data_IF_092441459248
#
_entry.id   IF_092441459248
#
_cell.length_a   1.000
_cell.length_b   1.000
_cell.length_c   1.000
_cell.angle_alpha   90.00
_cell.angle_beta   90.00
_cell.angle_gamma   90.00
#
_symmetry.space_group_name_H-M   'P 1'
#
loop_
_entity.id
_entity.type
_entity.pdbx_description
1 polymer ?
#
# COMPACT_ATOMS: atom_id res chain seq x y z
N UNK A 1 1.08 30.06 0.07
CA UNK A 1 -0.18 29.18 -0.40
C UNK A 1 0.49 27.46 -1.24
N UNK A 2 0.50 26.87 0.26
CA UNK A 2 0.57 25.40 -0.79
C UNK A 2 -0.67 24.74 -1.16
N UNK A 3 -0.79 24.39 -2.44
CA UNK A 3 -1.89 23.68 -3.08
C UNK A 3 -2.10 22.38 -2.92
N UNK A 4 -3.06 22.56 -1.85
CA UNK A 4 -3.38 21.05 -1.42
C UNK A 4 -4.17 20.42 -2.95
N UNK A 5 -2.90 19.20 -3.37
CA UNK A 5 -3.56 18.48 -4.81
C UNK A 5 -4.80 18.55 -4.14
N UNK A 6 -6.37 18.85 -4.80
CA UNK A 6 -7.59 18.44 -4.94
C UNK A 6 -7.33 16.82 -5.48
N UNK A 7 -7.87 15.75 -4.49
CA UNK A 7 -7.91 14.43 -3.97
C UNK A 7 -8.99 14.44 -5.44
N UNK A 8 -9.04 14.39 -6.39
CA UNK A 8 -9.82 13.24 -7.66
C UNK A 8 -10.47 12.17 -7.19
N UNK A 9 -12.13 12.67 -7.00
CA UNK A 9 -12.31 11.20 -6.74
C UNK A 9 -12.36 9.87 -7.19
N UNK A 10 -11.49 8.97 -6.70
CA UNK A 10 -10.97 7.41 -7.10
C UNK A 10 -11.66 7.01 -8.34
N UNK A 11 -12.86 7.62 -8.50
CA UNK A 11 -13.41 6.96 -9.62
C UNK A 11 -12.86 7.27 -11.09
N UNK A 12 -11.83 8.74 -11.04
CA UNK A 12 -11.33 8.80 -11.88
C UNK A 12 -9.84 8.47 -12.00
N UNK A 13 -9.55 7.20 -10.64
CA UNK A 13 -8.33 6.63 -10.91
C UNK A 13 -8.06 5.32 -11.26
N UNK A 14 -9.89 4.98 -11.46
CA UNK A 14 -10.06 3.35 -12.15
C UNK A 14 -10.12 3.39 -13.46
N UNK A 15 -10.48 4.81 -14.02
CA UNK A 15 -10.28 4.74 -15.43
C UNK A 15 -9.09 4.05 -15.98
N UNK A 16 -9.45 3.43 -16.80
CA UNK A 16 -8.37 2.36 -18.07
C UNK A 16 -7.89 3.07 -19.02
N UNK A 17 -8.91 3.93 -19.33
CA UNK A 17 -7.78 5.34 -20.30
C UNK A 17 -6.82 5.78 -19.94
N UNK A 18 -6.28 5.75 -18.15
CA UNK A 18 -5.10 6.82 -17.93
C UNK A 18 -3.84 5.30 -17.47
N UNK A 19 -2.78 6.31 -18.00
CA UNK A 19 -1.80 5.95 -16.67
C UNK A 19 -1.79 5.86 -15.30
N UNK A 20 -1.31 4.34 -15.01
CA UNK A 20 -1.09 3.94 -13.80
C UNK A 20 0.28 2.95 -13.45
N UNK A 21 0.61 3.13 -12.48
CA UNK A 21 1.47 2.23 -11.75
C UNK A 21 0.85 1.64 -10.06
N UNK A 22 0.42 0.65 -10.37
CA UNK A 22 0.19 -0.10 -8.87
C UNK A 22 1.09 -0.90 -7.78
N UNK A 23 0.98 -0.79 -7.04
CA UNK A 23 2.21 -1.35 -6.11
C UNK A 23 1.15 -2.29 -5.34
N UNK A 24 0.06 -1.34 -4.69
CA UNK A 24 -0.71 -2.04 -3.83
C UNK A 24 -1.30 -4.04 -4.09
N UNK A 25 -1.03 -4.63 -3.30
CA UNK A 25 -1.44 -6.48 -3.69
C UNK A 25 -0.52 -6.60 -4.44
N UNK A 26 -0.77 -6.40 -5.88
CA UNK A 26 0.27 -6.73 -7.35
C UNK A 26 0.63 -5.16 -7.84
N UNK A 27 1.80 -5.87 -8.31
CA UNK A 27 2.32 -4.66 -9.57
C UNK A 27 1.62 -4.93 -10.56
N UNK A 28 1.28 -3.51 -11.08
CA UNK A 28 0.43 -3.33 -12.61
C UNK A 28 0.85 -2.13 -13.01
N UNK A 29 1.54 -1.97 -14.31
CA UNK A 29 1.81 -1.15 -15.04
C UNK A 29 0.98 -0.80 -16.36
N UNK A 30 0.10 0.62 -16.32
CA UNK A 30 -0.58 1.08 -17.26
C UNK A 30 -0.12 2.17 -17.83
N UNK A 31 0.09 2.09 -19.83
CA UNK A 31 0.05 2.68 -20.27
C UNK A 31 -0.47 4.56 -20.74
N UNK A 32 0.26 5.59 -21.03
CA UNK A 32 -0.94 6.94 -21.56
C UNK A 32 -2.24 6.20 -21.85
N UNK A 33 -2.23 4.97 -22.81
CA UNK A 33 -3.58 4.98 -23.39
C UNK A 33 -4.34 3.78 -22.82
N UNK A 34 -4.36 3.73 -21.54
CA UNK A 34 -4.48 2.89 -20.70
C UNK A 34 -4.12 1.28 -20.86
N UNK A 35 -3.54 0.99 -21.81
CA UNK A 35 -3.13 -0.68 -21.89
C UNK A 35 -2.37 -0.84 -20.27
N UNK A 36 -2.37 -2.42 -20.37
CA UNK A 36 -1.45 -3.14 -19.33
C UNK A 36 -0.27 -3.51 -20.22
N UNK A 37 0.74 -2.72 -19.35
CA UNK A 37 2.41 -2.93 -20.09
C UNK A 37 3.13 -3.37 -19.16
N UNK A 38 2.50 -4.27 -18.18
CA UNK A 38 3.58 -5.12 -16.81
C UNK A 38 4.11 -6.24 -17.43
N UNK A 39 4.14 -6.79 -18.57
CA UNK A 39 4.73 -8.11 -19.04
C UNK A 39 6.19 -7.04 -19.59
N UNK A 40 6.47 -5.80 -20.01
CA UNK A 40 7.59 -5.24 -20.68
C UNK A 40 8.30 -5.32 -19.59
N UNK A 41 8.45 -5.10 -18.02
CA UNK A 41 8.49 -4.48 -16.97
C UNK A 41 9.41 -6.54 -16.53
N UNK A 42 10.34 -6.48 -17.15
CA UNK A 42 11.37 -7.61 -16.76
C UNK A 42 11.44 -7.97 -15.13
N UNK A 43 12.09 -8.44 -14.42
CA UNK A 43 11.98 -8.24 -12.68
C UNK A 43 13.20 -7.82 -12.09
N UNK A 44 13.76 -7.38 -12.99
CA UNK A 44 15.09 -6.40 -12.70
C UNK A 44 14.71 -5.10 -12.71
N UNK A 45 13.69 -4.65 -14.23
CA UNK A 45 13.51 -3.27 -14.11
C UNK A 45 12.23 -3.24 -13.26
N UNK A 46 11.18 -3.82 -13.15
CA UNK A 46 10.29 -3.79 -11.87
C UNK A 46 10.88 -3.49 -10.50
N UNK A 47 11.89 -4.30 -9.97
CA UNK A 47 13.01 -4.27 -8.85
C UNK A 47 13.16 -2.85 -8.73
N UNK A 48 13.77 -2.17 -10.33
CA UNK A 48 14.45 -0.76 -9.74
C UNK A 48 13.23 0.31 -10.14
N UNK A 49 12.02 0.42 -10.69
CA UNK A 49 11.02 0.65 -10.72
C UNK A 49 10.47 1.01 -9.20
N UNK A 50 10.62 0.12 -8.55
CA UNK A 50 9.55 -0.45 -7.32
C UNK A 50 11.01 0.59 -6.44
N UNK A 51 11.85 0.03 -6.14
CA UNK A 51 12.93 0.49 -5.04
C UNK A 51 13.19 2.69 -5.57
N UNK A 52 12.84 2.92 -6.84
CA UNK A 52 13.53 4.53 -7.35
C UNK A 52 11.72 4.88 -6.41
N UNK A 53 10.44 4.22 -6.95
CA UNK A 53 9.17 4.69 -6.15
C UNK A 53 9.32 5.33 -4.63
N UNK A 54 9.75 3.87 -3.69
CA UNK A 54 9.39 3.63 -2.16
C UNK A 54 10.47 4.73 -1.92
N UNK A 55 11.67 4.99 -2.34
CA UNK A 55 12.58 5.97 -1.79
C UNK A 55 12.86 7.35 -2.11
N UNK A 56 11.61 7.68 -3.38
CA UNK A 56 11.18 8.91 -3.34
C UNK A 56 10.38 9.46 -2.15
N UNK A 57 9.40 8.73 -2.17
CA UNK A 57 8.25 8.92 -1.25
C UNK A 57 9.25 8.51 0.40
N UNK A 58 10.09 8.22 0.34
CA UNK A 58 10.35 7.94 1.89
C UNK A 58 10.88 9.14 2.13
N UNK A 59 12.20 10.18 1.07
CA UNK A 59 13.27 10.98 1.23
C UNK A 59 12.83 11.62 -0.21
N UNK A 60 12.82 13.01 -0.49
CA UNK A 60 12.35 14.26 -1.83
C UNK A 60 13.89 13.99 -2.68
N UNK A 61 15.40 13.86 -1.68
CA UNK A 61 16.25 13.34 -2.48
C UNK A 61 16.31 12.14 -3.44
N UNK A 62 15.31 11.10 -2.82
CA UNK A 62 15.73 9.75 -3.72
C UNK A 62 16.53 8.57 -2.71
N UNK A 63 16.95 8.62 -4.00
CA UNK A 63 18.14 7.39 -3.08
C UNK A 63 19.71 7.49 -3.93
N UNK A 64 20.59 6.95 -3.29
CA UNK A 64 22.21 7.14 -3.80
C UNK A 64 22.14 5.97 -4.88
N UNK A 65 22.63 6.85 -5.50
CA UNK A 65 22.86 5.68 -6.85
C UNK A 65 23.58 4.46 -7.09
N UNK A 66 25.11 4.57 -5.95
CA UNK A 66 25.60 3.43 -5.38
C UNK A 66 24.94 2.68 -4.45
N UNK A 67 23.66 3.01 -3.63
CA UNK A 67 22.91 1.90 -2.82
C UNK A 67 22.16 1.61 -3.82
N UNK A 68 21.37 1.96 -5.06
CA UNK A 68 20.43 1.21 -6.11
C UNK A 68 21.85 -0.34 -6.49
N UNK A 69 23.03 0.00 -6.82
CA UNK A 69 23.66 -0.81 -7.56
C UNK A 69 24.17 -1.79 -6.47
N UNK A 70 24.32 -1.13 -5.58
CA UNK A 70 24.54 -2.36 -4.33
C UNK A 70 23.39 -3.67 -4.01
N UNK A 71 22.39 -2.73 -3.73
CA UNK A 71 21.18 -4.03 -3.64
C UNK A 71 20.47 -4.43 -4.81
N UNK A 72 21.07 -4.07 -6.49
CA UNK A 72 20.32 -4.65 -7.28
C UNK A 72 21.06 -5.57 -8.00
N UNK A 73 22.47 -5.27 -8.00
CA UNK A 73 23.92 -6.14 -8.32
C UNK A 73 24.97 -6.11 -7.68
N UNK A 74 24.33 -6.62 -6.28
CA UNK A 74 25.47 -7.21 -5.14
C UNK A 74 26.61 -8.49 -5.59
N UNK A 75 25.68 -9.47 -6.72
CA UNK A 75 26.67 -10.50 -7.42
C UNK A 75 27.15 -10.31 -8.37
N UNK A 76 27.46 -8.95 -8.77
CA UNK A 76 28.75 -8.75 -9.44
C UNK A 76 29.86 -7.53 -9.29
N UNK A 77 30.56 -7.74 -9.99
CA UNK A 77 31.85 -7.01 -9.62
C UNK A 77 31.93 -5.21 -10.40
N UNK A 78 32.32 -4.22 -9.47
CA UNK A 78 31.80 -2.79 -9.64
C UNK A 78 31.38 -2.17 -11.27
N UNK A 79 32.28 -2.59 -12.18
CA UNK A 79 32.42 -2.21 -13.79
C UNK A 79 31.11 -2.71 -14.25
N UNK A 80 30.85 -4.01 -13.90
CA UNK A 80 29.43 -4.93 -14.65
C UNK A 80 28.37 -4.35 -13.72
N UNK A 81 28.72 -4.43 -12.17
CA UNK A 81 27.15 -3.52 -11.61
C UNK A 81 27.00 -2.70 -11.77
N UNK A 82 28.15 -1.29 -12.43
CA UNK A 82 27.64 0.28 -12.89
C UNK A 82 26.96 0.09 -14.33
N UNK A 83 27.80 -1.24 -15.24
CA UNK A 83 27.15 -1.37 -17.18
C UNK A 83 25.56 -1.13 -16.57
N UNK A 84 25.45 -2.61 -15.78
CA UNK A 84 24.30 -3.22 -15.59
C UNK A 84 22.70 -2.12 -15.22
N UNK A 85 23.16 -1.40 -14.37
CA UNK A 85 22.52 -0.30 -13.57
C UNK A 85 21.90 0.96 -14.42
N UNK A 86 23.17 1.04 -15.69
CA UNK A 86 23.08 2.67 -16.28
C UNK A 86 22.22 1.64 -17.97
N UNK A 87 22.28 0.85 -18.29
CA UNK A 87 21.40 0.09 -19.21
C UNK A 87 20.10 -0.13 -18.54
N UNK A 88 19.95 -0.85 -17.46
CA UNK A 88 18.71 -1.02 -16.93
C UNK A 88 17.75 0.22 -16.76
N UNK A 89 17.92 1.38 -16.02
CA UNK A 89 18.47 2.94 -15.80
C UNK A 89 17.44 3.26 -17.43
N UNK A 90 18.55 3.01 -18.42
CA UNK A 90 17.89 3.63 -19.85
C UNK A 90 16.96 2.98 -20.52
N UNK A 91 16.44 1.73 -20.23
CA UNK A 91 15.20 1.08 -20.48
C UNK A 91 14.60 1.37 -19.61
N UNK A 92 14.20 1.59 -18.46
CA UNK A 92 13.06 2.08 -17.88
C UNK A 92 12.65 3.47 -18.06
N UNK A 93 13.37 4.36 -18.45
CA UNK A 93 13.72 5.80 -18.93
C UNK A 93 12.39 5.14 -20.49
N UNK A 94 13.02 4.75 -21.26
CA UNK A 94 11.85 4.09 -22.22
C UNK A 94 10.62 3.26 -21.90
N UNK A 95 10.58 2.98 -21.25
CA UNK A 95 9.21 2.16 -20.72
C UNK A 95 8.06 3.26 -19.79
N UNK A 96 8.89 4.18 -19.14
CA UNK A 96 8.42 5.29 -18.50
C UNK A 96 7.81 6.49 -19.30
N UNK A 97 8.14 6.64 -20.63
CA UNK A 97 7.61 7.46 -21.81
C UNK A 97 6.93 6.57 -22.44
N UNK A 98 6.33 5.75 -22.55
CA UNK A 98 4.97 4.44 -22.96
C UNK A 98 4.13 5.74 -21.51
N UNK A 99 4.66 4.79 -20.17
CA UNK A 99 3.65 5.58 -19.13
C UNK A 99 3.16 7.13 -19.56
N UNK A 100 3.98 7.67 -19.65
CA UNK A 100 4.13 9.61 -19.68
C UNK A 100 4.31 9.65 -18.03
N UNK A 101 3.78 11.04 -18.10
CA UNK A 101 4.00 11.88 -16.99
C UNK A 101 4.94 11.68 -16.01
N UNK A 102 5.56 10.66 -16.20
CA UNK A 102 6.70 10.11 -15.06
C UNK A 102 8.33 9.91 -15.38
N UNK A 103 8.91 10.50 -14.86
CA UNK A 103 10.58 10.39 -15.28
C UNK A 103 11.59 9.73 -14.16
N UNK A 104 12.37 9.37 -14.69
CA UNK A 104 13.65 9.16 -13.88
C UNK A 104 14.99 10.53 -14.11
N UNK A 105 14.90 11.09 -12.91
CA UNK A 105 15.95 12.37 -12.90
C UNK A 105 17.06 11.69 -11.93
N UNK A 106 18.36 12.35 -12.33
CA UNK A 106 19.59 12.24 -11.42
C UNK A 106 19.97 13.42 -11.25
N UNK A 107 20.44 13.24 -9.99
CA UNK A 107 20.95 14.90 -9.08
C UNK A 107 21.72 14.67 -8.06
N UNK A 108 22.98 15.33 -7.74
CA UNK A 108 23.76 15.21 -7.31
C UNK A 108 24.49 13.58 -6.54
N UNK A 109 23.94 12.62 -7.31
CA UNK A 109 24.69 11.21 -7.19
C UNK A 109 23.30 10.59 -6.80
N UNK A 110 22.33 11.25 -6.53
CA UNK A 110 21.00 10.53 -6.17
C UNK A 110 20.21 10.42 -7.30
N UNK A 111 19.15 8.96 -7.56
CA UNK A 111 17.86 8.83 -8.64
C UNK A 111 16.70 8.91 -7.61
N UNK A 112 15.83 10.06 -8.31
CA UNK A 112 14.43 9.64 -7.64
C UNK A 112 13.43 10.27 -8.60
N UNK A 113 12.18 9.40 -9.01
CA UNK A 113 10.89 9.55 -9.87
C UNK A 113 10.73 11.05 -9.44
N UNK A 114 10.55 11.41 -10.44
CA UNK A 114 9.58 13.30 -10.62
C UNK A 114 8.11 12.66 -11.23
N UNK A 115 6.92 12.87 -11.10
CA UNK A 115 5.76 12.81 -10.99
C UNK A 115 5.62 14.52 -11.77
N UNK A 116 4.42 13.93 -12.83
CA UNK A 116 3.41 15.44 -13.39
C UNK A 116 2.12 14.67 -13.35
N UNK A 117 1.28 15.47 -13.07
CA UNK A 117 -0.28 15.76 -13.00
C UNK A 117 -1.18 14.47 -13.17
N UNK A 118 -0.53 13.29 -14.25
CA UNK A 118 -1.70 12.99 -14.83
C UNK A 118 -1.36 11.29 -14.80
N UNK A 119 -0.11 10.99 -13.83
CA UNK A 119 0.15 9.67 -13.74
C UNK A 119 -0.50 9.03 -11.66
N UNK A 120 -1.04 8.12 -12.09
CA UNK A 120 -1.37 7.68 -11.10
C UNK A 120 -0.65 6.54 -10.48
N UNK A 121 -0.27 6.56 -8.87
CA UNK A 121 -0.04 5.55 -8.50
C UNK A 121 -0.74 5.59 -6.95
N UNK A 122 -0.72 4.49 -6.86
CA UNK A 122 -1.97 3.99 -5.52
C UNK A 122 -1.40 3.84 -4.53
N UNK A 123 0.42 3.26 -4.39
CA UNK A 123 1.08 4.00 -3.07
C UNK A 123 1.04 4.75 -2.41
N UNK A 124 1.60 5.86 -3.08
CA UNK A 124 1.77 7.16 -3.20
C UNK A 124 0.40 8.03 -3.11
N UNK A 125 -0.34 8.04 -3.31
CA UNK A 125 -1.88 8.30 -2.92
C UNK A 125 -2.17 7.59 -1.94
N UNK A 126 -2.25 6.54 -1.65
CA UNK A 126 -2.09 5.78 0.11
C UNK A 126 -1.35 6.58 1.03
N UNK A 127 -0.30 6.71 0.49
CA UNK A 127 0.90 7.80 1.70
C UNK A 127 0.06 9.37 1.79
N UNK A 128 -0.29 9.72 0.89
CA UNK A 128 -0.56 11.05 1.03
C UNK A 128 -1.59 11.32 1.43
N UNK A 129 -2.66 10.26 1.55
CA UNK A 129 -4.03 10.14 2.08
C UNK A 129 -4.09 10.31 3.74
N UNK A 130 -3.15 9.29 3.90
CA UNK A 130 -2.66 8.69 5.50
C UNK A 130 -2.29 10.11 6.29
N UNK A 131 -0.78 10.97 5.58
CA UNK A 131 -0.87 11.75 6.08
C UNK A 131 -1.61 12.67 5.83
N UNK A 132 -2.75 13.46 5.11
CA UNK A 132 -3.20 14.17 5.22
C UNK A 132 -4.83 14.01 6.53
N UNK A 133 -4.69 12.67 7.05
CA UNK A 133 -5.73 12.88 7.92
C UNK A 133 -5.03 12.64 9.23
N UNK A 134 -3.82 12.55 8.98
CA UNK A 134 -2.52 12.53 10.83
C UNK A 134 -2.68 13.94 10.79
N UNK A 135 -2.35 14.68 10.02
CA UNK A 135 -2.40 15.86 9.93
C UNK A 135 -3.49 16.84 10.59
N UNK A 136 -4.75 16.71 9.75
CA UNK A 136 -6.28 17.37 9.95
C UNK A 136 -6.72 16.38 11.29
N UNK A 137 -6.47 14.93 11.85
CA UNK A 137 -7.24 14.31 12.96
C UNK A 137 -8.91 14.54 12.45
N UNK A 138 -9.18 14.30 11.16
CA UNK A 138 -10.77 14.05 11.15
C UNK A 138 -10.76 13.65 9.22
N UNK A 139 -12.10 13.39 8.82
CA UNK A 139 -11.52 13.03 7.23
C UNK A 139 -13.45 13.90 7.79
N UNK A 140 -13.32 15.25 6.96
CA UNK A 140 -14.88 15.63 6.68
C UNK A 140 -15.11 15.74 5.92
N UNK A 141 -15.52 14.61 4.79
CA UNK A 141 -16.30 14.24 3.89
C UNK A 141 -16.37 12.79 3.61
N UNK A 142 -17.48 12.42 3.80
CA UNK A 142 -17.98 10.41 3.69
C UNK A 142 -17.18 10.08 2.14
N UNK A 143 -17.23 11.08 1.56
CA UNK A 143 -16.42 10.64 0.08
C UNK A 143 -14.68 10.15 -0.38
N UNK A 144 -13.84 11.36 0.71
CA UNK A 144 -12.80 10.93 0.84
C UNK A 144 -12.34 10.04 2.19
N UNK A 145 -13.42 9.33 2.68
CA UNK A 145 -13.22 8.42 3.71
C UNK A 145 -13.55 6.79 2.77
N UNK A 146 -14.76 6.84 1.77
CA UNK A 146 -14.83 6.07 1.40
C UNK A 146 -13.60 5.55 0.06
N UNK A 147 -12.89 7.05 -0.75
CA UNK A 147 -11.40 7.22 -0.73
C UNK A 147 -9.98 5.70 -0.56
N UNK A 148 -9.66 6.50 0.71
CA UNK A 148 -9.23 5.81 1.52
C UNK A 148 -9.07 4.30 1.49
N UNK A 149 -10.72 4.32 1.98
CA UNK A 149 -10.92 2.76 2.36
C UNK A 149 -10.69 1.84 1.15
N UNK A 150 -11.06 2.10 -0.20
CA UNK A 150 -11.04 1.33 -1.61
C UNK A 150 -9.37 1.24 -2.03
N UNK A 151 -8.60 2.55 -1.71
CA UNK A 151 -7.29 2.37 -1.71
C UNK A 151 -7.06 1.21 -0.53
N UNK A 152 -6.70 1.11 0.22
CA UNK A 152 -6.53 0.49 1.49
C UNK A 152 -7.06 -0.98 1.57
N UNK A 153 -8.17 -1.37 0.20
CA UNK A 153 -8.75 -2.60 0.06
C UNK A 153 -8.05 -3.49 -0.73
N UNK A 154 -6.95 -2.85 -1.73
CA UNK A 154 -6.13 -3.48 -2.99
C UNK A 154 -5.30 -4.34 -1.96
N UNK A 155 -4.98 -3.86 -0.49
CA UNK A 155 -4.28 -4.72 0.59
C UNK A 155 -2.21 -4.00 0.82
N UNK A 156 -1.45 -5.32 1.32
CA UNK A 156 -0.23 -5.00 1.48
C UNK A 156 0.23 -4.11 0.58
N UNK A 157 1.53 -3.51 0.37
CA UNK A 157 2.86 -3.61 -0.28
C UNK A 157 3.10 -4.25 -0.87
N UNK A 158 2.66 -4.76 -2.23
CA UNK A 158 3.34 -6.03 -3.28
C UNK A 158 3.92 -7.30 -2.33
N UNK A 159 2.17 -7.71 -2.22
CA UNK A 159 1.69 -9.08 -0.98
C UNK A 159 2.59 -10.06 -1.90
N UNK A 160 2.51 -10.27 -3.10
CA UNK A 160 3.39 -11.41 -3.57
C UNK A 160 4.79 -11.34 -4.22
N UNK A 161 5.35 -9.58 -3.95
CA UNK A 161 7.01 -10.03 -4.23
C UNK A 161 7.89 -10.23 -2.88
N UNK A 162 8.84 -11.44 -2.71
CA UNK A 162 9.31 -11.90 -1.63
C UNK A 162 11.09 -11.27 -2.15
N UNK A 163 11.32 -9.93 -1.35
CA UNK A 163 12.57 -9.50 -1.80
C UNK A 163 13.15 -8.79 -0.23
N UNK A 164 14.18 -9.05 0.47
CA UNK A 164 14.58 -8.78 1.51
C UNK A 164 14.54 -7.08 2.27
N UNK A 165 14.92 -6.46 1.17
CA UNK A 165 15.14 -4.99 1.10
C UNK A 165 13.82 -4.34 0.58
N UNK A 166 12.91 -5.27 0.93
CA UNK A 166 11.22 -4.54 0.65
C UNK A 166 10.70 -5.11 1.61
N UNK A 167 10.72 -5.66 2.68
CA UNK A 167 10.11 -5.94 3.85
C UNK A 167 10.22 -4.76 5.08
N UNK A 168 11.02 -4.26 5.41
CA UNK A 168 10.94 -2.50 6.03
C UNK A 168 10.19 -1.85 5.23
N UNK A 169 9.57 -2.00 4.11
CA UNK A 169 8.79 -0.78 3.18
C UNK A 169 7.31 -1.48 3.50
N UNK A 170 7.45 -3.05 3.57
CA UNK A 170 5.98 -3.02 3.55
C UNK A 170 5.54 -3.34 5.38
N UNK A 171 6.17 -3.64 5.74
CA UNK A 171 6.02 -3.61 7.53
C UNK A 171 5.44 -1.72 7.76
N UNK A 172 6.44 -1.03 6.97
CA UNK A 172 6.35 0.31 7.73
C UNK A 172 4.67 1.10 7.05
N UNK A 173 4.45 0.70 5.88
CA UNK A 173 3.00 0.72 5.10
C UNK A 173 1.83 0.08 6.08
N UNK A 174 2.10 -0.87 6.11
CA UNK A 174 1.00 -1.80 6.98
C UNK A 174 0.83 -1.27 8.25
N UNK A 175 1.74 -0.76 8.49
CA UNK A 175 1.98 0.05 9.88
C UNK A 175 0.97 1.38 10.03
N UNK A 176 1.07 1.86 8.67
CA UNK A 176 0.75 3.38 9.12
C UNK A 176 -0.62 3.24 8.41
N UNK A 177 -0.84 2.24 7.64
CA UNK A 177 -2.41 1.83 7.43
C UNK A 177 -3.40 1.32 8.59
N UNK A 178 -2.48 0.30 9.21
CA UNK A 178 -3.32 0.05 10.80
C UNK A 178 -3.77 1.12 11.45
N UNK A 179 -2.61 1.69 11.35
CA UNK A 179 -2.95 2.76 12.82
C UNK A 179 -4.05 4.38 12.10
N UNK A 180 -4.20 4.26 10.78
CA UNK A 180 -5.31 4.81 10.41
C UNK A 180 -6.34 4.13 10.40
N UNK A 181 -6.68 3.27 10.04
CA UNK A 181 -7.84 2.08 10.29
C UNK A 181 -8.42 2.01 11.72
N UNK A 182 -7.10 1.87 12.75
CA UNK A 182 -7.30 2.08 13.99
C UNK A 182 -8.82 3.61 14.49
N UNK A 183 -8.03 4.62 14.16
CA UNK A 183 -8.73 5.60 14.30
C UNK A 183 -10.22 5.77 13.76
N UNK A 184 -10.42 5.36 12.09
CA UNK A 184 -11.42 5.33 11.45
C UNK A 184 -12.31 4.34 12.75
N UNK A 185 -11.80 2.92 12.83
CA UNK A 185 -12.53 2.24 13.60
C UNK A 185 -13.09 3.04 14.94
N UNK A 186 -12.63 3.66 16.02
CA UNK A 186 -12.97 4.37 16.64
C UNK A 186 -13.86 5.85 16.41
N UNK A 187 -13.90 6.14 15.55
CA UNK A 187 -15.00 6.67 14.57
C UNK A 187 -16.30 6.60 14.56
N UNK A 188 -16.20 5.59 13.22
CA UNK A 188 -17.48 4.87 12.99
C UNK A 188 -18.33 4.12 14.37
N UNK A 189 -17.11 3.45 15.62
CA UNK A 189 -17.83 2.22 16.58
C UNK A 189 -18.62 3.94 17.16
N UNK A 190 -17.97 4.86 17.48
CA UNK A 190 -19.18 5.96 18.16
C UNK A 190 -20.10 6.54 17.29
N UNK A 191 -19.99 6.61 16.78
CA UNK A 191 -21.24 6.53 15.32
C UNK A 191 -22.36 5.53 15.13
N UNK A 192 -21.99 4.48 15.65
CA UNK A 192 -22.92 3.07 15.41
C UNK A 192 -22.92 2.58 14.35
N UNK A 193 -21.71 3.01 13.57
CA UNK A 193 -22.02 3.04 11.92
C UNK A 193 -21.58 1.76 11.97
N UNK A 194 -22.43 0.54 12.13
CA UNK A 194 -22.37 -1.03 12.23
C UNK A 194 -21.44 -1.60 10.72
N UNK A 195 -21.56 -1.03 9.35
CA UNK A 195 -21.61 -1.04 8.44
C UNK A 195 -20.09 -0.89 7.83
N UNK A 196 -19.69 0.23 8.80
CA UNK A 196 -18.48 0.24 8.04
C UNK A 196 -17.07 0.12 9.11
N UNK A 197 -17.56 -0.26 10.34
CA UNK A 197 -16.86 -0.93 11.02
C UNK A 197 -16.74 -2.44 10.60
N UNK A 198 -17.29 -3.05 10.05
CA UNK A 198 -17.21 -4.38 9.67
C UNK A 198 -16.67 -4.12 8.28
N UNK A 199 -16.47 -3.38 7.20
CA UNK A 199 -15.74 -2.89 6.01
C UNK A 199 -13.88 -2.59 6.79
N UNK A 200 -13.87 -2.05 7.74
CA UNK A 200 -13.11 -1.36 8.20
C UNK A 200 -11.92 -2.42 8.85
N UNK A 201 -12.61 -3.18 9.82
CA UNK A 201 -12.15 -4.59 9.93
C UNK A 201 -11.48 -5.63 9.46
N UNK A 202 -12.45 -5.99 8.02
CA UNK A 202 -12.10 -6.40 7.03
C UNK A 202 -10.69 -6.11 6.23
N UNK A 203 -10.65 -4.83 6.74
CA UNK A 203 -9.63 -4.00 5.51
C UNK A 203 -8.66 -4.07 6.48
N UNK A 204 -8.73 -4.23 7.34
CA UNK A 204 -7.79 -4.43 9.10
C UNK A 204 -6.96 -5.81 9.24
N UNK A 205 -7.71 -6.35 8.56
CA UNK A 205 -7.23 -8.24 8.67
C UNK A 205 -6.37 -8.51 7.12
N UNK A 206 -7.15 -7.42 6.28
CA UNK A 206 -5.71 -7.89 4.92
C UNK A 206 -4.15 -7.13 5.55
N UNK A 207 -3.93 -6.14 5.98
CA UNK A 207 -2.69 -5.11 6.34
C UNK A 207 -2.05 -6.40 7.52
N UNK A 208 -3.44 -7.16 8.74
CA UNK A 208 -2.55 -7.18 9.47
C UNK A 208 -3.86 -8.70 9.76
N UNK A 209 -3.64 -9.80 9.63
CA UNK A 209 -4.12 -11.45 10.15
C UNK A 209 -4.57 -11.12 11.45
N UNK A 210 -3.23 -10.88 12.09
CA UNK A 210 -3.43 -11.33 13.56
C UNK A 210 -4.08 -10.24 14.50
N UNK A 211 -4.68 -9.12 13.78
CA UNK A 211 -5.10 -7.86 14.69
C UNK A 211 -6.40 -8.27 15.62
N UNK A 212 -6.40 -8.09 16.63
CA UNK A 212 -6.84 -8.36 17.97
C UNK A 212 -7.99 -7.18 18.11
N UNK A 213 -7.84 -6.18 17.82
CA UNK A 213 -8.64 -5.22 17.94
C UNK A 213 -9.78 -5.51 16.54
N UNK A 214 -9.38 -5.70 15.47
CA UNK A 214 -10.27 -5.89 14.69
C UNK A 214 -11.09 -7.29 14.70
N UNK A 215 -10.43 -8.18 15.63
CA UNK A 215 -11.63 -9.05 15.66
C UNK A 215 -12.18 -8.82 16.86
N UNK A 216 -11.99 -8.01 17.76
CA UNK A 216 -12.97 -7.84 18.97
C UNK A 216 -13.98 -6.65 18.52
N UNK A 217 -14.15 -5.93 17.56
CA UNK A 217 -14.95 -5.11 16.85
C UNK A 217 -15.79 -5.59 15.80
N UNK A 218 -15.31 -6.65 15.34
CA UNK A 218 -15.70 -7.26 14.31
C UNK A 218 -17.09 -8.63 14.85
N UNK A 219 -16.32 -9.04 16.01
CA UNK A 219 -17.43 -10.23 16.73
C UNK A 219 -18.37 -9.54 17.18
N UNK A 220 -17.90 -8.47 18.21
CA UNK A 220 -18.74 -7.43 18.88
C UNK A 220 -19.99 -7.04 18.06
N UNK A 221 -19.72 -6.22 17.32
CA UNK A 221 -20.68 -6.12 15.98
C UNK A 221 -21.81 -7.09 15.48
N UNK A 222 -20.91 -8.40 14.63
CA UNK A 222 -21.74 -9.33 14.65
C UNK A 222 -23.26 -10.03 15.77
N UNK A 223 -22.44 -10.06 16.96
CA UNK A 223 -22.65 -10.18 18.13
C UNK A 223 -24.58 -9.35 18.33
N UNK A 224 -24.05 -7.86 18.27
CA UNK A 224 -25.22 -6.85 18.46
C UNK A 224 -26.26 -7.04 17.41
N UNK A 225 -25.62 -7.51 16.09
CA UNK A 225 -26.56 -8.00 15.07
C UNK A 225 -27.29 -9.19 15.35
N UNK A 226 -27.12 -9.70 15.46
CA UNK A 226 -27.71 -11.38 16.39
C UNK A 226 -26.89 -12.67 15.14
N UNK A 227 -25.80 -12.00 14.31
CA UNK A 227 -24.83 -12.73 13.59
C UNK A 227 -23.98 -13.56 14.75
N UNK A 228 -24.57 -14.58 15.27
CA UNK A 228 -23.50 -15.04 16.22
C UNK A 228 -22.81 -15.87 15.66
N UNK A 229 -22.88 -17.15 14.65
CA UNK A 229 -22.42 -17.99 13.96
C UNK A 229 -21.56 -17.28 12.69
N UNK A 230 -21.49 -16.25 12.46
CA UNK A 230 -20.64 -15.64 11.65
C UNK A 230 -19.74 -14.88 12.90
N UNK A 231 -19.93 -14.84 13.67
CA UNK A 231 -19.24 -13.80 14.39
C UNK A 231 -17.88 -15.11 15.05
N UNK A 232 -18.74 -16.41 15.75
CA UNK A 232 -17.96 -17.95 15.66
C UNK A 232 -17.29 -18.50 14.65
N UNK A 233 -17.43 -18.17 13.69
CA UNK A 233 -16.67 -18.18 12.49
C UNK A 233 -15.78 -17.49 11.97
N UNK A 234 -15.84 -16.49 12.43
CA UNK A 234 -14.46 -15.46 12.18
C UNK A 234 -13.18 -15.78 13.66
N UNK A 235 -13.93 -15.68 14.60
CA UNK A 235 -13.18 -16.28 15.63
C UNK A 235 -12.20 -17.49 15.53
N UNK A 236 -13.35 -18.64 14.96
CA UNK A 236 -12.30 -19.93 14.76
C UNK A 236 -11.18 -19.59 13.57
N UNK A 237 -11.53 -19.10 12.58
CA UNK A 237 -11.14 -18.52 11.85
C UNK A 237 -9.18 -18.74 12.63
N UNK A 238 -9.68 -16.79 13.42
CA UNK A 238 -8.56 -16.43 13.78
C UNK A 238 -7.24 -16.62 14.47
N UNK A 239 -8.09 -17.84 15.82
CA UNK A 239 -7.46 -18.83 16.61
C UNK A 239 -7.00 -19.49 15.49
N UNK A 240 -6.98 -20.44 14.37
CA UNK A 240 -6.17 -21.43 13.69
C UNK A 240 -4.77 -20.51 12.97
N UNK A 241 -5.62 -19.03 12.70
CA UNK A 241 -3.80 -18.24 12.18
C UNK A 241 -3.24 -18.04 12.95
N UNK A 242 -4.13 -17.86 14.07
CA UNK A 242 -2.80 -17.22 15.41
C UNK A 242 -2.20 -18.59 15.97
N UNK A 243 -2.61 -19.77 15.59
CA UNK A 243 -1.83 -20.33 16.58
C UNK A 243 -0.68 -21.38 14.80
N UNK A 244 -0.97 -21.09 13.50
CA UNK A 244 -0.28 -21.52 13.18
C UNK A 244 0.96 -20.62 12.55
N UNK A 245 0.92 -19.24 12.80
CA UNK A 245 1.73 -17.61 12.66
C UNK A 245 2.77 -17.76 14.23
N UNK A 246 2.37 -18.37 15.11
CA UNK A 246 2.67 -18.04 16.72
C UNK A 246 2.90 -18.91 16.96
N UNK A 247 2.86 -20.29 16.59
CA UNK A 247 2.71 -21.85 17.50
C UNK A 247 2.08 -21.74 18.59
N UNK A 248 1.19 -20.68 19.15
CA UNK A 248 0.39 -21.01 20.37
C UNK A 248 -1.05 -20.67 20.27
N UNK A 249 -1.93 -20.95 21.23
CA UNK A 249 -3.40 -20.67 21.05
C UNK A 249 -3.82 -19.30 21.42
N UNK A 250 -4.66 -18.98 20.84
CA UNK A 250 -5.20 -17.44 21.06
C UNK A 250 -5.87 -17.88 22.34
N UNK A 251 -5.81 -16.59 23.71
CA UNK A 251 -6.31 -17.01 25.42
C UNK A 251 -7.07 -16.43 25.03
N UNK A 252 -8.05 -15.39 24.76
CA UNK A 252 -9.13 -14.19 24.53
C UNK A 252 -10.51 -15.20 24.33
N UNK A 253 -11.11 -15.65 25.05
CA UNK A 253 -12.60 -16.14 24.67
C UNK A 253 -13.63 -15.71 23.83
N UNK A 254 -14.26 -15.84 22.90
CA UNK A 254 -15.18 -15.28 22.15
C UNK A 254 -16.12 -14.87 22.59
N UNK A 255 -16.63 -15.10 23.98
CA UNK A 255 -17.45 -14.80 25.30
C UNK A 255 -17.29 -13.39 25.52
N UNK A 256 -15.73 -13.05 26.01
CA UNK A 256 -15.05 -12.14 26.42
C UNK A 256 -14.89 -10.63 25.52
N UNK A 257 -15.22 -11.48 24.31
CA UNK A 257 -15.38 -10.60 22.93
C UNK A 257 -15.93 -9.70 22.39
N UNK A 258 -17.53 -10.33 23.22
CA UNK A 258 -18.70 -10.09 23.21
C UNK A 258 -19.68 -9.31 23.82
N UNK A 259 -18.83 -8.70 24.87
CA UNK A 259 -19.52 -7.92 26.53
C UNK A 259 -18.93 -6.77 26.28
#
# INVERSE_FOLDING_TARGET
>A
DERIPVLRPIENYFDRSRSAISLLGTFNVRDKDGNDITSNFTPRLKSLLVLLILYTEKDEKGILTRKVTDMLWSDKDEISARNNRNVTLRKLRVLLEEVGDVEVVSDGGFLKMQWKEKVFCDYRTALHCIELFQRNGSLKDDVFLNQILELLLYGPLLSNTIVDWLDGFKDAYSSLSIDLLRNLLDIEYKKNNHEMVLRITDIMFLHDPLNEEALSAKCLVLFSEGKKGIAKSVYDRFCKEYRESLGENYKVPLSKLCE
#
